data_IF_494026094016
#
_entry.id   IF_494026094016
#
_cell.length_a   1.000
_cell.length_b   1.000
_cell.length_c   1.000
_cell.angle_alpha   90.00
_cell.angle_beta   90.00
_cell.angle_gamma   90.00
#
_symmetry.space_group_name_H-M   'P 1'
#
loop_
_entity.id
_entity.type
_entity.pdbx_description
1 polymer ?
#
# COMPACT_ATOMS: atom_id res chain seq x y z
N UNK A 1 -12.31 5.48 63.81
CA UNK A 1 -12.01 6.44 62.45
C UNK A 1 -11.64 5.56 61.11
N UNK A 2 -12.01 5.33 60.10
CA UNK A 2 -12.02 4.44 59.33
C UNK A 2 -12.53 5.35 57.59
N UNK A 3 -11.43 5.80 57.23
CA UNK A 3 -11.94 6.28 55.86
C UNK A 3 -12.18 5.29 54.74
N UNK A 4 -13.45 4.81 53.84
CA UNK A 4 -13.93 4.22 52.89
C UNK A 4 -12.90 5.00 51.77
N UNK A 5 -11.88 4.89 51.09
CA UNK A 5 -11.95 4.96 49.87
C UNK A 5 -12.63 4.16 48.53
N UNK A 6 -13.59 4.97 48.35
CA UNK A 6 -14.28 4.46 47.26
C UNK A 6 -12.97 4.17 45.51
N UNK A 7 -13.20 2.87 45.20
CA UNK A 7 -12.27 3.28 43.56
C UNK A 7 -12.93 3.82 42.73
N UNK A 8 -12.69 5.01 42.12
CA UNK A 8 -12.77 5.53 40.39
C UNK A 8 -11.88 4.53 39.93
N UNK A 9 -12.75 4.12 39.38
CA UNK A 9 -11.69 2.82 38.38
C UNK A 9 -13.20 2.46 37.54
N UNK A 10 -14.09 3.38 36.99
CA UNK A 10 -15.25 2.51 35.86
C UNK A 10 -15.73 3.72 35.48
N UNK A 11 -14.67 4.71 34.87
CA UNK A 11 -14.78 5.58 34.15
C UNK A 11 -14.65 5.27 31.91
N UNK A 12 -13.31 4.97 31.93
CA UNK A 12 -12.50 4.79 30.57
C UNK A 12 -13.19 3.64 29.71
N UNK A 13 -13.83 2.63 30.62
CA UNK A 13 -14.88 1.31 29.59
C UNK A 13 -16.23 1.89 28.85
N UNK A 14 -16.96 3.15 29.30
CA UNK A 14 -18.51 3.98 29.02
C UNK A 14 -17.75 4.75 27.64
N UNK A 15 -17.13 5.55 27.71
CA UNK A 15 -16.80 6.22 26.34
C UNK A 15 -16.27 5.60 25.04
N UNK A 16 -16.07 4.36 24.97
CA UNK A 16 -15.76 3.61 24.16
C UNK A 16 -17.29 3.33 22.77
N UNK A 17 -18.29 3.12 23.87
CA UNK A 17 -19.21 2.78 23.67
C UNK A 17 -20.42 3.47 22.52
N UNK A 18 -20.03 4.53 22.74
CA UNK A 18 -20.91 5.83 21.77
C UNK A 18 -19.50 6.26 20.90
N UNK A 19 -18.07 5.77 20.26
CA UNK A 19 -17.81 6.53 19.41
C UNK A 19 -17.97 6.33 18.30
N UNK A 20 -18.04 7.43 17.36
CA UNK A 20 -18.36 7.59 15.97
C UNK A 20 -17.21 6.82 15.19
N UNK A 21 -17.44 5.53 14.74
CA UNK A 21 -16.27 5.10 13.73
C UNK A 21 -16.41 6.02 12.59
N UNK A 22 -14.68 5.89 12.50
CA UNK A 22 -14.06 6.81 11.03
C UNK A 22 -12.98 5.57 10.51
N UNK A 23 -13.37 5.37 9.20
CA UNK A 23 -12.54 4.45 8.53
C UNK A 23 -11.24 4.89 7.76
N UNK A 24 -10.50 4.44 8.70
CA UNK A 24 -8.69 4.58 8.28
C UNK A 24 -8.68 3.66 7.24
N UNK A 25 -7.72 4.24 6.21
CA UNK A 25 -7.28 3.61 4.76
C UNK A 25 -5.99 3.71 4.57
N UNK A 26 -5.67 2.69 4.07
CA UNK A 26 -4.12 2.98 3.64
C UNK A 26 -3.83 2.77 1.78
N UNK A 27 -2.78 3.34 1.21
CA UNK A 27 -2.56 2.90 -0.16
C UNK A 27 -1.80 1.47 -0.38
N UNK A 28 -1.41 0.89 0.73
CA UNK A 28 -0.40 -0.31 0.52
C UNK A 28 -0.60 -1.02 2.49
N UNK A 29 -0.49 -2.32 2.30
CA UNK A 29 -0.70 -2.57 3.85
C UNK A 29 1.59 -3.49 3.98
N UNK A 30 1.76 -3.80 2.74
CA UNK A 30 2.96 -4.30 2.49
C UNK A 30 4.11 -3.73 2.19
N UNK A 31 4.51 -2.22 2.82
CA UNK A 31 5.74 -1.74 2.69
C UNK A 31 7.14 -2.46 3.02
N UNK A 32 7.84 -2.13 2.12
CA UNK A 32 9.38 -2.46 2.49
C UNK A 32 10.02 -1.50 3.55
N UNK A 33 11.15 -1.96 3.94
CA UNK A 33 11.74 -1.21 5.21
C UNK A 33 12.53 0.40 4.50
N UNK A 34 12.06 1.56 4.62
CA UNK A 34 12.05 2.73 3.91
C UNK A 34 10.85 3.58 3.00
N UNK A 35 9.79 2.61 2.79
CA UNK A 35 8.88 3.33 1.71
C UNK A 35 8.02 3.85 2.69
N UNK A 36 7.10 4.30 2.06
CA UNK A 36 6.37 5.27 3.19
C UNK A 36 4.70 5.04 2.51
N UNK A 37 3.53 4.72 3.29
CA UNK A 37 2.50 4.12 3.15
C UNK A 37 2.00 6.01 3.62
N UNK A 38 0.52 6.03 2.56
CA UNK A 38 -0.13 6.99 2.92
C UNK A 38 -1.54 6.40 3.45
N UNK A 39 -1.67 6.87 4.58
CA UNK A 39 -2.87 6.56 5.52
C UNK A 39 -4.16 7.88 5.46
N UNK A 40 -5.08 7.41 5.52
CA UNK A 40 -6.33 8.65 4.78
C UNK A 40 -7.62 7.96 5.81
N UNK A 41 -7.87 9.29 6.47
CA UNK A 41 -8.92 9.29 7.36
C UNK A 41 -10.48 10.13 6.53
N UNK A 42 -11.83 9.99 6.84
CA UNK A 42 -12.51 10.79 6.08
C UNK A 42 -13.05 11.78 7.10
N UNK A 43 -12.83 12.94 7.40
CA UNK A 43 -13.17 13.90 8.43
C UNK A 43 -14.58 14.35 8.72
N UNK A 44 -15.52 13.63 8.57
CA UNK A 44 -16.93 14.16 7.64
C UNK A 44 -17.21 15.51 8.89
N UNK A 45 -17.09 14.58 10.26
CA UNK A 45 -17.62 15.51 11.40
C UNK A 45 -17.61 17.07 11.34
N UNK A 46 -16.81 17.37 10.87
CA UNK A 46 -16.17 19.18 10.86
C UNK A 46 -17.16 19.64 9.82
N UNK A 47 -17.82 19.14 8.89
CA UNK A 47 -18.88 19.93 7.95
C UNK A 47 -20.24 19.23 8.55
N UNK A 48 -20.29 18.57 9.13
CA UNK A 48 -21.60 18.22 9.94
C UNK A 48 -21.73 19.14 11.49
N UNK A 49 -20.80 19.23 12.00
CA UNK A 49 -20.56 20.36 12.70
C UNK A 49 -21.17 22.11 12.39
N UNK A 50 -20.50 22.27 10.93
CA UNK A 50 -20.48 23.67 10.89
C UNK A 50 -22.08 23.56 10.11
N UNK A 51 -22.46 22.72 9.69
CA UNK A 51 -24.26 22.81 9.53
C UNK A 51 -25.31 22.35 10.34
N UNK A 52 -24.82 21.79 11.40
CA UNK A 52 -25.92 21.64 12.61
C UNK A 52 -25.95 23.34 13.33
N UNK A 53 -25.04 23.91 12.97
CA UNK A 53 -24.27 25.71 13.68
C UNK A 53 -24.90 26.22 12.52
N UNK A 54 -25.23 26.39 11.49
CA UNK A 54 -25.32 27.15 10.59
C UNK A 54 -27.16 27.61 11.14
N UNK A 55 -27.41 29.13 10.68
CA UNK A 55 -28.80 29.28 10.94
C UNK A 55 -29.31 28.64 9.84
N UNK A 56 -30.57 28.33 9.98
CA UNK A 56 -31.20 27.87 9.02
C UNK A 56 -31.53 28.93 7.70
N UNK A 57 -31.44 29.91 7.68
CA UNK A 57 -31.25 30.47 6.20
C UNK A 57 -30.32 30.79 5.51
N UNK A 58 -29.20 30.24 6.10
CA UNK A 58 -27.51 30.04 5.91
C UNK A 58 -27.08 28.55 4.78
N UNK A 59 -27.06 28.52 3.99
CA UNK A 59 -26.40 26.88 3.04
C UNK A 59 -24.62 26.98 3.52
N UNK A 60 -24.72 26.06 3.42
CA UNK A 60 -22.69 25.53 3.10
C UNK A 60 -22.48 24.93 1.86
N UNK A 61 -21.67 26.01 1.45
CA UNK A 61 -21.69 25.71 -0.15
C UNK A 61 -20.07 25.80 -0.74
N UNK A 62 -19.91 24.98 -1.63
CA UNK A 62 -18.33 24.67 -1.85
C UNK A 62 -17.29 23.21 -1.49
N UNK A 63 -16.38 22.88 -1.95
CA UNK A 63 -15.90 21.43 -1.24
C UNK A 63 -14.98 22.31 -0.09
N UNK A 64 -14.99 20.84 0.94
CA UNK A 64 -14.58 21.08 2.32
C UNK A 64 -12.88 20.69 1.99
N UNK A 65 -11.87 21.50 2.21
CA UNK A 65 -10.42 20.96 2.27
C UNK A 65 -10.33 19.84 3.69
N UNK A 66 -11.31 19.75 4.83
CA UNK A 66 -10.94 19.12 5.59
C UNK A 66 -11.66 17.84 5.73
N UNK A 67 -12.63 17.59 4.37
CA UNK A 67 -13.16 16.16 4.70
C UNK A 67 -12.21 14.92 4.13
N UNK A 68 -11.18 15.22 3.94
CA UNK A 68 -10.12 14.01 3.84
C UNK A 68 -8.79 14.53 4.55
N UNK A 69 -7.79 13.74 5.80
CA UNK A 69 -6.71 13.73 5.84
C UNK A 69 -5.71 12.58 5.19
N UNK A 70 -4.65 13.03 4.89
CA UNK A 70 -3.91 12.18 4.37
C UNK A 70 -2.65 12.72 4.61
N UNK A 71 -1.81 11.70 5.15
CA UNK A 71 -0.81 11.14 5.24
C UNK A 71 0.36 10.67 5.06
N UNK A 72 1.64 10.65 4.85
CA UNK A 72 2.88 9.74 4.59
C UNK A 72 3.27 9.25 5.72
N UNK A 73 3.24 8.22 6.00
CA UNK A 73 4.07 7.25 7.40
C UNK A 73 5.45 6.75 6.66
N UNK A 74 6.28 7.11 7.27
CA UNK A 74 7.60 6.29 6.89
C UNK A 74 7.95 5.47 7.66
N UNK A 75 8.50 4.07 7.41
CA UNK A 75 8.27 2.52 8.34
C UNK A 75 9.90 2.38 8.29
N UNK A 76 10.32 2.50 9.21
CA UNK A 76 12.03 2.61 9.92
C UNK A 76 12.17 1.00 10.62
N UNK A 77 11.68 0.13 10.81
CA UNK A 77 11.55 -0.94 11.59
C UNK A 77 11.18 -1.99 10.52
N UNK A 78 11.24 -3.30 10.91
CA UNK A 78 10.78 -4.68 9.85
C UNK A 78 9.79 -5.28 10.95
N UNK A 79 8.77 -5.86 10.31
CA UNK A 79 8.17 -6.89 11.31
C UNK A 79 6.42 -6.24 11.38
N UNK A 80 5.48 -6.92 11.85
CA UNK A 80 4.43 -6.25 11.98
C UNK A 80 3.99 -4.92 12.57
N UNK A 81 3.43 -3.62 11.96
CA UNK A 81 2.64 -2.67 12.61
C UNK A 81 1.38 -2.35 12.20
N UNK A 82 0.23 -1.91 13.97
CA UNK A 82 -0.69 -2.21 14.27
C UNK A 82 -0.50 -0.13 13.77
N UNK A 83 -1.22 0.48 12.66
CA UNK A 83 -1.90 1.37 12.64
C UNK A 83 -2.61 1.72 13.30
N UNK A 84 -3.39 2.51 14.42
CA UNK A 84 -4.57 2.61 15.05
C UNK A 84 -4.79 1.62 16.05
N UNK A 85 -6.08 1.81 16.27
CA UNK A 85 -6.90 2.66 16.58
C UNK A 85 -6.72 4.34 16.92
N UNK A 86 -6.86 5.51 16.28
CA UNK A 86 -6.84 6.76 17.10
C UNK A 86 -8.03 6.87 17.97
N UNK A 87 -8.02 7.87 18.70
CA UNK A 87 -9.00 8.01 19.61
C UNK A 87 -9.12 9.55 20.00
N UNK A 88 -9.95 10.35 19.30
CA UNK A 88 -10.01 11.56 19.37
C UNK A 88 -11.01 12.25 19.78
N UNK A 89 -11.42 13.64 20.34
CA UNK A 89 -12.77 14.11 20.51
C UNK A 89 -12.94 15.25 20.03
N UNK A 90 -14.06 15.57 19.74
CA UNK A 90 -14.44 16.76 18.44
C UNK A 90 -15.98 17.44 19.13
N UNK A 91 -15.73 18.25 19.91
CA UNK A 91 -17.20 19.21 20.14
C UNK A 91 -17.86 17.89 21.33
N UNK A 92 -17.31 17.19 22.40
CA UNK A 92 -17.69 16.51 23.45
C UNK A 92 -18.59 15.09 22.65
N UNK A 93 -18.59 14.99 21.60
CA UNK A 93 -18.20 13.55 20.70
C UNK A 93 -16.64 13.11 20.61
N UNK A 94 -16.93 11.61 21.04
CA UNK A 94 -15.63 10.86 21.20
C UNK A 94 -15.73 9.84 19.20
N UNK A 95 -14.44 10.32 18.69
CA UNK A 95 -14.29 9.71 17.74
C UNK A 95 -13.12 8.38 17.53
N UNK A 96 -13.48 7.18 17.20
CA UNK A 96 -12.62 6.28 16.91
C UNK A 96 -12.26 5.94 15.91
N UNK A 97 -10.85 6.00 15.03
CA UNK A 97 -10.86 5.02 13.87
C UNK A 97 -10.39 3.42 13.91
N UNK A 98 -10.49 2.96 12.94
CA UNK A 98 -10.08 2.05 12.24
C UNK A 98 -9.17 1.52 12.82
N UNK A 99 -8.10 0.13 12.08
CA UNK A 99 -6.80 0.02 12.97
C UNK A 99 -6.79 -0.65 11.59
N UNK A 100 -5.34 -0.52 11.05
CA UNK A 100 -4.78 -1.84 9.74
C UNK A 100 -3.35 -2.29 10.71
N UNK A 101 -2.83 -3.17 10.02
CA UNK A 101 -1.66 -4.23 10.80
C UNK A 101 -1.01 -4.03 9.27
N UNK A 102 0.41 -3.41 9.56
CA UNK A 102 1.21 -3.56 8.43
C UNK A 102 2.41 -4.36 8.35
N UNK A 103 2.61 -4.85 7.28
CA UNK A 103 3.59 -5.96 7.47
C UNK A 103 4.96 -5.76 6.89
N UNK A 104 5.81 -5.40 7.48
CA UNK A 104 7.16 -4.45 6.41
C UNK A 104 8.30 -5.87 6.50
N UNK A 105 8.20 -5.66 5.34
CA UNK A 105 9.96 -6.31 5.23
C UNK A 105 11.02 -5.86 4.71
N UNK A 106 12.19 -6.90 4.61
CA UNK A 106 13.41 -6.48 4.12
C UNK A 106 13.34 -5.50 2.89
N UNK A 107 14.21 -4.60 2.64
CA UNK A 107 14.74 -3.64 1.74
C UNK A 107 14.76 -4.49 -0.01
N UNK A 108 14.70 -4.52 -0.99
CA UNK A 108 15.50 -5.53 -2.04
C UNK A 108 17.07 -5.21 -1.98
N UNK A 109 17.53 -6.56 -2.65
CA UNK A 109 19.46 -6.26 -2.17
C UNK A 109 18.95 -5.52 -4.11
N UNK A 110 20.02 -4.74 -4.35
CA UNK A 110 20.25 -3.74 -5.37
C UNK A 110 20.94 -4.82 -6.64
N UNK A 111 20.36 -6.00 -7.06
CA UNK A 111 20.93 -6.35 -7.87
C UNK A 111 19.87 -7.11 -8.88
N UNK A 112 19.91 -7.69 -10.03
CA UNK A 112 18.71 -8.13 -10.86
C UNK A 112 18.49 -9.21 -10.32
N UNK A 113 17.21 -9.18 -10.02
CA UNK A 113 15.83 -10.46 -9.79
C UNK A 113 14.32 -10.38 -9.59
N UNK A 114 13.62 -11.12 -9.38
CA UNK A 114 12.24 -11.36 -9.15
C UNK A 114 11.61 -11.44 -7.53
N UNK A 115 10.89 -11.24 -7.00
CA UNK A 115 10.45 -11.48 -6.20
C UNK A 115 8.81 -11.28 -6.11
N UNK A 116 8.41 -12.56 -5.86
CA UNK A 116 6.65 -12.98 -6.16
C UNK A 116 6.64 -13.16 -4.22
N UNK A 117 4.84 -12.47 -3.73
CA UNK A 117 4.66 -12.84 -2.74
C UNK A 117 2.81 -13.10 -2.75
N UNK A 118 2.90 -13.46 -2.27
CA UNK A 118 1.18 -13.87 -2.12
C UNK A 118 1.02 -13.20 -0.33
N UNK A 119 0.26 -12.56 -0.37
CA UNK A 119 -0.48 -11.88 0.48
C UNK A 119 -1.82 -12.05 0.85
N UNK A 120 -2.69 -12.09 2.18
CA UNK A 120 -4.07 -12.05 2.38
C UNK A 120 -4.28 -10.66 3.09
N UNK A 121 -5.40 -10.13 2.10
CA UNK A 121 -5.86 -9.10 2.50
C UNK A 121 -7.22 -8.68 2.62
N UNK A 122 -8.16 -8.31 3.64
CA UNK A 122 -9.50 -8.47 3.51
C UNK A 122 -10.27 -9.27 2.90
N UNK A 123 -9.82 -10.65 3.37
CA UNK A 123 -9.85 -12.04 2.74
C UNK A 123 -10.30 -12.31 1.42
N UNK A 124 -9.11 -11.56 0.64
CA UNK A 124 -8.58 -11.43 -0.52
C UNK A 124 -7.33 -11.81 -0.51
N UNK A 125 -6.63 -12.40 -1.72
CA UNK A 125 -5.66 -12.92 -1.99
C UNK A 125 -5.16 -11.95 -3.01
N UNK A 126 -3.74 -11.33 -2.40
CA UNK A 126 -3.07 -10.31 -3.52
C UNK A 126 -1.63 -11.31 -3.90
N UNK A 127 -1.05 -10.96 -4.99
CA UNK A 127 -0.12 -11.01 -5.90
C UNK A 127 0.66 -10.37 -5.97
N UNK A 128 2.07 -9.98 -5.20
CA UNK A 128 3.36 -8.77 -5.50
C UNK A 128 3.92 -9.14 -5.78
N UNK A 129 4.53 -8.99 -7.47
CA UNK A 129 5.58 -9.09 -8.32
C UNK A 129 6.18 -8.05 -8.72
N UNK A 130 7.47 -8.00 -7.75
CA UNK A 130 8.38 -6.80 -7.48
C UNK A 130 9.95 -7.77 -8.78
N UNK A 131 10.30 -6.42 -9.39
CA UNK A 131 11.28 -7.27 -10.33
C UNK A 131 12.42 -5.78 -10.41
N UNK A 132 14.13 -6.16 -10.17
CA UNK A 132 14.99 -5.41 -10.57
C UNK A 132 15.34 -6.08 -12.37
N UNK A 133 15.83 -4.85 -12.96
CA UNK A 133 16.54 -5.51 -14.36
C UNK A 133 17.44 -4.25 -14.52
N UNK A 134 18.42 -5.00 -14.80
CA UNK A 134 19.37 -3.72 -16.06
C UNK A 134 19.16 -2.83 -16.42
N UNK A 135 19.17 -1.24 -16.21
CA UNK A 135 19.25 -0.06 -16.73
C UNK A 135 20.36 0.80 -17.25
N UNK A 136 20.28 0.67 -18.71
CA UNK A 136 21.26 1.80 -18.66
C UNK A 136 21.00 3.28 -19.52
N UNK A 137 22.32 3.93 -19.15
CA UNK A 137 21.80 5.63 -19.61
C UNK A 137 21.87 5.35 -21.08
N UNK A 138 20.17 5.93 -21.50
CA UNK A 138 19.69 6.29 -22.74
C UNK A 138 20.83 7.78 -23.26
N UNK A 139 20.82 7.96 -24.36
CA UNK A 139 20.75 9.96 -25.09
C UNK A 139 19.22 9.80 -25.46
N UNK A 140 19.04 10.91 -24.98
CA UNK A 140 17.98 11.76 -25.44
C UNK A 140 17.46 11.96 -27.11
N UNK A 141 16.80 11.04 -27.52
CA UNK A 141 16.58 11.41 -29.29
C UNK A 141 15.92 12.69 -29.42
N UNK A 142 15.15 13.04 -28.09
CA UNK A 142 14.34 14.54 -28.87
C UNK A 142 15.36 15.78 -28.56
N UNK A 143 16.76 15.62 -27.63
CA UNK A 143 17.27 16.82 -27.33
C UNK A 143 18.09 17.08 -28.28
N UNK A 144 18.38 18.49 -28.45
CA UNK A 144 19.49 19.27 -29.71
C UNK A 144 20.85 19.06 -28.57
N UNK A 145 20.88 18.63 -27.20
CA UNK A 145 21.98 18.74 -26.49
C UNK A 145 22.41 17.29 -26.82
N UNK A 146 23.77 17.26 -27.37
CA UNK A 146 24.62 15.81 -27.03
C UNK A 146 24.95 14.92 -26.10
N UNK A 147 24.77 15.77 -24.92
CA UNK A 147 24.93 15.24 -23.50
C UNK A 147 24.01 15.39 -23.11
N UNK A 148 22.23 15.32 -23.06
CA UNK A 148 21.09 15.09 -22.94
C UNK A 148 21.35 13.45 -22.44
N UNK A 149 20.99 13.05 -21.52
CA UNK A 149 20.88 11.35 -21.14
C UNK A 149 19.82 11.27 -20.36
N UNK A 150 19.23 10.55 -20.25
CA UNK A 150 18.47 9.91 -19.88
C UNK A 150 18.23 8.50 -19.29
N UNK A 151 17.53 7.34 -17.54
CA UNK A 151 17.32 6.64 -17.57
C UNK A 151 15.28 6.75 -18.03
N UNK A 152 15.48 5.78 -18.56
CA UNK A 152 13.78 5.15 -18.84
C UNK A 152 13.31 3.61 -18.78
N UNK A 153 12.12 3.63 -18.10
CA UNK A 153 11.66 2.19 -17.93
C UNK A 153 10.91 1.56 -19.13
N UNK A 154 10.35 2.58 -20.05
CA UNK A 154 9.36 2.78 -20.78
C UNK A 154 9.79 1.37 -21.52
N UNK A 155 11.19 1.34 -22.15
CA UNK A 155 11.55 -0.06 -23.35
C UNK A 155 11.57 -1.04 -22.49
N UNK A 156 11.74 -1.52 -21.70
CA UNK A 156 12.03 -2.23 -20.21
C UNK A 156 10.58 -3.47 -20.65
N UNK A 157 11.35 -4.87 -20.66
CA UNK A 157 10.08 -5.58 -20.49
C UNK A 157 10.07 -6.14 -18.53
N UNK A 158 9.11 -5.46 -18.13
CA UNK A 158 9.10 -6.85 -17.08
C UNK A 158 8.29 -7.56 -16.91
N UNK A 159 8.45 -8.73 -15.87
CA UNK A 159 7.65 -9.76 -15.78
C UNK A 159 5.89 -9.57 -15.40
N UNK A 160 4.90 -9.67 -16.17
CA UNK A 160 3.91 -9.47 -15.77
C UNK A 160 3.22 -10.84 -15.67
N UNK A 161 1.68 -11.13 -14.81
CA UNK A 161 0.99 -12.00 -14.66
C UNK A 161 0.29 -11.99 -16.13
N UNK A 162 0.20 -13.17 -16.41
CA UNK A 162 -1.08 -13.64 -17.45
C UNK A 162 -2.57 -13.11 -16.59
N UNK A 163 -3.35 -12.37 -17.12
CA UNK A 163 -4.43 -11.90 -16.49
C UNK A 163 -5.43 -13.68 -16.13
N UNK A 164 -5.72 -14.21 -17.17
CA UNK A 164 -6.00 -15.62 -17.13
C UNK A 164 -5.52 -16.69 -17.40
N UNK A 165 -4.56 -16.98 -16.80
CA UNK A 165 -3.45 -18.08 -17.25
C UNK A 165 -4.19 -19.75 -17.78
N UNK A 166 -5.38 -19.68 -16.62
CA UNK A 166 -5.62 -21.34 -16.59
C UNK A 166 -7.37 -20.88 -16.38
N UNK A 167 -8.07 -22.04 -16.73
CA UNK A 167 -9.49 -21.84 -16.00
C UNK A 167 -10.08 -21.60 -14.83
N UNK A 168 -10.78 -20.86 -14.57
CA UNK A 168 -11.01 -20.09 -13.35
C UNK A 168 -10.03 -20.17 -12.27
N UNK A 169 -8.93 -19.02 -12.49
CA UNK A 169 -8.02 -18.26 -12.05
C UNK A 169 -8.08 -17.59 -13.00
N UNK A 170 -8.31 -16.17 -11.84
CA UNK A 170 -8.14 -14.90 -12.57
C UNK A 170 -7.17 -13.50 -11.48
N UNK A 171 -5.92 -13.29 -12.89
CA UNK A 171 -5.09 -11.94 -12.03
C UNK A 171 -5.62 -10.95 -12.43
N UNK A 172 -6.30 -9.68 -11.58
CA UNK A 172 -6.68 -8.55 -11.62
C UNK A 172 -5.96 -7.86 -11.09
N UNK A 173 -5.32 -6.96 -12.33
CA UNK A 173 -4.23 -5.72 -12.21
C UNK A 173 -4.92 -4.61 -11.57
N UNK A 174 -4.16 -4.03 -10.42
CA UNK A 174 -4.75 -2.74 -10.12
C UNK A 174 -3.83 -1.70 -9.94
N UNK A 175 -2.47 -2.29 -9.40
CA UNK A 175 -1.07 -0.75 -9.96
C UNK A 175 0.11 -1.45 -10.11
N UNK A 176 1.02 -0.64 -10.91
CA UNK A 176 2.11 -0.78 -11.25
C UNK A 176 2.91 0.76 -10.48
N UNK A 177 3.63 0.68 -10.13
CA UNK A 177 4.78 1.65 -10.37
C UNK A 177 6.68 1.22 -11.02
N UNK A 178 6.83 2.05 -11.79
CA UNK A 178 8.30 1.53 -12.17
C UNK A 178 9.05 3.23 -12.15
N UNK A 179 10.17 2.96 -11.21
CA UNK A 179 11.43 3.55 -11.27
C UNK A 179 12.70 3.12 -11.81
N UNK A 180 13.86 4.57 -11.94
CA UNK A 180 15.37 3.76 -11.83
C UNK A 180 16.00 3.81 -10.50
N UNK A 181 16.98 3.11 -9.89
CA UNK A 181 17.79 2.88 -9.02
C UNK A 181 18.61 2.68 -9.15
N UNK A 182 19.65 4.18 -8.62
CA UNK A 182 20.85 3.91 -9.15
C UNK A 182 21.70 2.68 -8.04
N UNK A 183 22.82 2.08 -8.27
CA UNK A 183 23.37 1.13 -7.47
C UNK A 183 24.50 1.77 -6.73
N UNK A 184 25.05 2.92 -7.11
CA UNK A 184 25.81 3.30 -6.61
C UNK A 184 25.27 5.02 -6.40
N UNK A 185 25.09 5.54 -5.11
CA UNK A 185 24.33 7.12 -5.15
C UNK A 185 25.29 8.19 -5.56
N UNK A 186 26.75 7.80 -5.04
CA UNK A 186 27.94 8.46 -5.30
C UNK A 186 28.39 8.76 -6.67
N UNK A 187 27.36 7.93 -7.83
CA UNK A 187 28.19 7.92 -9.44
C UNK A 187 26.38 7.88 -9.69
N UNK A 188 26.49 9.29 -10.51
CA UNK A 188 25.10 10.17 -11.03
C UNK A 188 24.81 9.11 -12.29
N UNK A 189 25.87 8.78 -12.77
CA UNK A 189 25.68 7.98 -14.16
C UNK A 189 26.34 6.45 -14.52
N UNK A 190 26.82 6.30 -12.92
CA UNK A 190 26.91 5.04 -12.87
C UNK A 190 26.10 3.80 -12.75
N UNK A 191 26.16 2.62 -12.54
CA UNK A 191 25.24 1.14 -12.94
C UNK A 191 24.13 2.01 -12.45
N UNK A 192 22.55 1.44 -13.16
CA UNK A 192 21.52 1.51 -12.23
C UNK A 192 20.33 0.43 -12.35
N UNK A 193 19.69 0.17 -11.90
CA UNK A 193 18.41 -1.01 -12.24
C UNK A 193 16.96 0.05 -12.29
N UNK A 194 15.96 -0.76 -13.49
CA UNK A 194 15.34 -0.32 -13.29
C UNK A 194 14.29 -1.30 -12.25
N UNK A 195 13.15 -1.03 -11.60
CA UNK A 195 12.41 -1.39 -10.51
C UNK A 195 10.87 -1.71 -11.40
N UNK A 196 10.17 -2.21 -10.83
CA UNK A 196 8.95 -2.21 -11.39
C UNK A 196 8.23 -2.92 -10.34
N UNK A 197 7.31 -2.44 -9.47
CA UNK A 197 6.18 -3.53 -8.74
C UNK A 197 4.71 -3.33 -9.25
N UNK A 198 4.49 -4.74 -8.87
CA UNK A 198 3.01 -4.71 -10.07
C UNK A 198 2.20 -5.90 -9.01
N UNK A 199 0.69 -5.24 -8.67
CA UNK A 199 0.37 -6.04 -7.80
C UNK A 199 -1.41 -6.25 -8.42
N UNK A 200 -1.74 -7.54 -7.88
CA UNK A 200 -2.67 -8.44 -8.90
C UNK A 200 -3.68 -9.02 -7.52
N UNK A 201 -4.62 -8.91 -7.69
CA UNK A 201 -5.42 -9.55 -7.20
C UNK A 201 -6.30 -10.89 -7.50
N UNK A 202 -6.14 -11.80 -6.86
CA UNK A 202 -6.49 -12.86 -7.09
C UNK A 202 -7.78 -13.28 -6.54
N UNK A 203 -8.76 -13.53 -7.99
CA UNK A 203 -10.10 -13.54 -7.88
C UNK A 203 -10.25 -14.97 -9.15
N UNK A 204 -12.11 -15.45 -8.52
CA UNK A 204 -12.27 -16.33 -9.00
C UNK A 204 -11.80 -17.80 -8.91
N UNK A 205 -10.65 -18.14 -8.22
CA UNK A 205 -10.10 -19.43 -7.87
C UNK A 205 -10.99 -20.04 -6.99
N UNK A 206 -11.65 -21.16 -7.32
CA UNK A 206 -12.45 -22.43 -6.55
C UNK A 206 -12.09 -23.85 -6.71
N UNK A 207 -10.53 -23.79 -7.30
CA UNK A 207 -10.33 -24.93 -7.28
C UNK A 207 -9.49 -26.05 -6.25
N UNK A 208 -8.53 -26.63 -5.91
CA UNK A 208 -7.61 -27.37 -5.38
C UNK A 208 -6.52 -25.62 -5.00
N UNK A 209 -5.34 -26.50 -3.99
CA UNK A 209 -4.52 -25.20 -3.98
C UNK A 209 -3.44 -25.30 -5.43
N UNK A 210 -2.56 -24.25 -6.33
CA UNK A 210 -2.24 -24.36 -6.76
C UNK A 210 -0.55 -23.64 -6.89
N UNK A 211 0.25 -24.41 -7.12
CA UNK A 211 1.79 -24.08 -6.71
C UNK A 211 1.78 -22.75 -8.50
N UNK A 212 2.15 -21.38 -8.44
CA UNK A 212 2.17 -20.36 -9.34
C UNK A 212 3.79 -21.16 -10.21
N UNK A 213 3.22 -21.23 -11.06
CA UNK A 213 4.61 -21.43 -12.48
C UNK A 213 4.80 -20.59 -13.50
N UNK A 214 6.11 -20.75 -13.90
CA UNK A 214 6.66 -20.16 -15.08
C UNK A 214 5.48 -19.42 -16.07
N UNK A 215 4.52 -20.35 -16.34
CA UNK A 215 3.76 -20.31 -17.69
C UNK A 215 2.30 -19.54 -17.21
N UNK A 216 2.59 -18.83 -16.43
CA UNK A 216 1.56 -17.52 -15.16
C UNK A 216 1.86 -15.97 -16.05
N UNK A 217 3.26 -16.14 -16.45
CA UNK A 217 4.01 -15.46 -16.60
C UNK A 217 4.12 -14.99 -17.77
N UNK A 218 4.04 -13.55 -18.57
CA UNK A 218 4.87 -12.49 -19.97
C UNK A 218 6.14 -11.98 -19.48
N UNK A 219 6.89 -11.56 -20.46
CA UNK A 219 7.85 -11.64 -20.28
C UNK A 219 8.81 -11.84 -19.02
N UNK A 220 8.74 -13.53 -18.01
CA UNK A 220 9.84 -13.91 -17.22
C UNK A 220 11.37 -14.15 -18.21
N UNK A 221 12.02 -13.61 -17.18
CA UNK A 221 13.43 -13.82 -17.20
C UNK A 221 14.10 -15.25 -17.57
N UNK A 222 14.45 -15.75 -18.59
CA UNK A 222 14.84 -17.14 -18.80
C UNK A 222 16.01 -17.90 -17.68
N UNK A 223 16.33 -16.82 -16.86
CA UNK A 223 17.32 -17.69 -15.85
C UNK A 223 16.97 -17.54 -14.47
N UNK A 224 15.23 -17.20 -13.90
CA UNK A 224 14.95 -16.71 -12.75
C UNK A 224 14.19 -18.00 -12.03
N UNK A 225 14.88 -18.25 -10.92
CA UNK A 225 14.16 -19.29 -9.97
C UNK A 225 12.65 -18.68 -9.41
N UNK A 226 11.40 -19.09 -9.55
CA UNK A 226 10.56 -18.28 -9.20
C UNK A 226 10.46 -18.95 -7.80
N UNK A 227 10.03 -18.31 -6.81
CA UNK A 227 9.92 -18.10 -5.20
C UNK A 227 8.59 -19.41 -5.40
N UNK A 228 8.76 -20.30 -3.99
CA UNK A 228 7.52 -20.99 -4.23
C UNK A 228 6.33 -20.22 -3.26
N UNK A 229 5.10 -20.53 -4.47
CA UNK A 229 3.94 -19.62 -4.00
C UNK A 229 2.61 -20.59 -4.17
N UNK A 230 2.07 -20.93 -3.25
CA UNK A 230 0.68 -21.55 -3.26
C UNK A 230 -0.38 -20.15 -3.44
N UNK A 231 -1.36 -20.83 -3.92
CA UNK A 231 -2.42 -19.91 -4.33
C UNK A 231 -3.61 -21.09 -3.80
N UNK A 232 -4.18 -20.57 -2.79
CA UNK A 232 -5.43 -20.88 -2.34
C UNK A 232 -6.76 -20.75 -2.66
N UNK A 233 -7.83 -21.83 -2.67
CA UNK A 233 -9.06 -21.38 -2.85
C UNK A 233 -9.49 -20.65 -2.37
N UNK A 234 -10.40 -19.39 -2.85
CA UNK A 234 -11.54 -18.36 -2.05
C UNK A 234 -12.34 -19.20 -1.83
N UNK A 235 -12.52 -19.12 -0.62
CA UNK A 235 -13.50 -19.95 0.28
C UNK A 235 -14.76 -18.99 0.15
#
# INVERSE_FOLDING_TARGET
>A
MNKLYLPILVFAGLLSANAQSIRLKTNYTEPRLGQSITITLKLNFIEEYIKETLAPELELKGNSAFSNYARDIQVNDTGDFQVGPFLFEFNGKVYKTDSVILHVTEPLENVEGLWVRLIEYDSTQILIVEQHIENEWKKDKESKDPFSMSLSTTELEFAELIENPMEGLEFNFRQSNSYSVLIDEKDPFGASLAYSRKIYHVTNYSGEEIQLSEDFFENLPKKIELPEIIIEASN
#
